data_IF_468073463022
#
_entry.id   IF_468073463022
#
_cell.length_a   1.000
_cell.length_b   1.000
_cell.length_c   1.000
_cell.angle_alpha   90.00
_cell.angle_beta   90.00
_cell.angle_gamma   90.00
#
_symmetry.space_group_name_H-M   'P 1'
#
loop_
_entity.id
_entity.type
_entity.pdbx_description
1 polymer ?
#
# COMPACT_ATOMS: atom_id res chain seq x y z
N UNK A 1 23.09 -0.25 0.03
CA UNK A 1 21.18 -0.75 0.49
C UNK A 1 21.75 -1.14 1.29
N UNK A 2 20.82 -0.30 2.68
CA UNK A 2 20.69 -0.80 3.99
C UNK A 2 19.46 -2.06 4.26
N UNK A 3 19.46 -3.10 5.21
CA UNK A 3 18.67 -3.93 4.88
C UNK A 3 17.43 -3.31 5.40
N UNK A 4 17.34 -2.70 6.01
CA UNK A 4 16.25 -1.59 6.56
C UNK A 4 15.39 -0.91 4.67
N UNK A 5 16.50 -0.57 4.05
CA UNK A 5 15.58 -0.33 2.65
C UNK A 5 15.09 -1.28 2.10
N UNK A 6 15.57 -2.29 2.02
CA UNK A 6 14.79 -3.33 1.28
C UNK A 6 13.56 -3.87 1.58
N UNK A 7 13.51 -4.44 3.08
CA UNK A 7 12.06 -4.76 4.02
C UNK A 7 11.19 -3.47 3.75
N UNK A 8 11.63 -1.95 3.45
CA UNK A 8 10.30 -1.07 3.55
C UNK A 8 9.75 -0.92 2.14
N UNK A 9 10.88 -0.95 1.00
CA UNK A 9 10.48 -1.15 -0.16
C UNK A 9 9.46 -2.62 -0.71
N UNK A 10 9.65 -3.84 -0.19
CA UNK A 10 8.72 -4.91 0.24
C UNK A 10 7.20 -4.60 0.88
N UNK A 11 7.46 -3.74 1.90
CA UNK A 11 6.09 -3.85 2.68
C UNK A 11 5.59 -2.59 1.92
N UNK A 12 6.21 -1.68 0.99
CA UNK A 12 5.62 -0.52 0.42
C UNK A 12 4.80 -1.02 -1.08
N UNK A 13 5.61 -2.05 -1.48
CA UNK A 13 5.44 -2.65 -2.44
C UNK A 13 3.80 -3.44 -1.98
N UNK A 14 3.72 -4.36 -1.17
CA UNK A 14 2.70 -5.06 -0.85
C UNK A 14 1.64 -4.29 -0.58
N UNK A 15 1.74 -3.43 0.15
CA UNK A 15 0.37 -2.16 0.76
C UNK A 15 0.11 -1.71 -0.55
N UNK A 16 0.93 -0.95 -1.52
CA UNK A 16 0.48 -0.35 -2.93
C UNK A 16 -0.16 -1.47 -3.55
N UNK A 17 0.05 -2.78 -3.55
CA UNK A 17 -0.80 -3.75 -4.45
C UNK A 17 -2.14 -4.18 -3.28
N UNK A 18 -2.23 -3.89 -2.20
CA UNK A 18 -3.28 -4.15 -1.58
C UNK A 18 -4.58 -3.05 -1.64
N UNK A 19 -3.97 -2.32 -1.48
CA UNK A 19 -4.74 -0.70 -1.56
C UNK A 19 -5.43 -0.50 -3.27
N UNK A 20 -4.35 -0.68 -4.03
CA UNK A 20 -4.60 -1.03 -5.79
C UNK A 20 -5.83 -1.94 -6.07
N UNK A 21 -5.47 -2.89 -5.45
CA UNK A 21 -6.47 -3.96 -5.68
C UNK A 21 -7.77 -4.06 -5.08
N UNK A 22 -8.08 -3.42 -4.06
CA UNK A 22 -8.84 -3.42 -2.88
C UNK A 22 -9.72 -1.96 -4.14
N UNK A 23 -9.16 -0.99 -4.30
CA UNK A 23 -9.28 0.23 -5.45
C UNK A 23 -10.38 -0.47 -6.89
N UNK A 24 -9.53 -1.10 -7.10
CA UNK A 24 -9.74 -2.30 -8.54
C UNK A 24 -11.54 -2.83 -8.94
N UNK A 25 -11.29 -3.34 -7.49
CA UNK A 25 -12.18 -4.39 -7.43
C UNK A 25 -13.65 -3.88 -7.24
N UNK A 26 -13.08 -2.62 -6.03
CA UNK A 26 -14.97 -1.61 -5.71
C UNK A 26 -14.98 -1.09 -7.05
N UNK A 27 -14.01 -0.58 -8.07
CA UNK A 27 -14.46 0.52 -9.11
C UNK A 27 -15.27 -1.08 -9.99
N UNK A 28 -14.96 -1.82 -10.54
CA UNK A 28 -15.23 -3.08 -11.07
C UNK A 28 -16.19 -3.63 -11.00
N UNK A 29 -17.00 -4.12 -9.60
CA UNK A 29 -18.23 -4.18 -9.25
C UNK A 29 -19.18 -3.83 -9.32
N UNK A 30 -18.99 -2.58 -9.24
CA UNK A 30 -20.19 -1.84 -8.70
C UNK A 30 -20.40 -0.85 -10.42
N UNK A 31 -21.37 -1.58 -10.94
CA UNK A 31 -22.03 -0.59 -12.29
C UNK A 31 -21.76 0.43 -13.12
N UNK A 32 -22.26 1.66 -12.27
CA UNK A 32 -22.27 3.11 -12.22
C UNK A 32 -20.96 3.23 -11.94
N UNK A 33 -19.87 2.78 -11.52
CA UNK A 33 -18.30 2.86 -10.94
C UNK A 33 -17.24 2.45 -12.20
N UNK A 34 -17.81 1.28 -13.10
CA UNK A 34 -17.15 0.29 -14.04
C UNK A 34 -17.65 1.16 -15.24
N UNK A 35 -18.50 2.28 -15.67
CA UNK A 35 -18.36 2.87 -16.89
C UNK A 35 -17.75 3.84 -17.14
N UNK A 36 -17.02 3.99 -15.43
CA UNK A 36 -16.06 5.20 -15.86
C UNK A 36 -14.60 5.04 -15.54
N UNK A 37 -14.35 3.29 -15.44
CA UNK A 37 -13.27 2.93 -15.82
C UNK A 37 -12.36 3.09 -15.88
N UNK A 38 -12.18 3.38 -17.48
CA UNK A 38 -10.67 4.39 -17.94
C UNK A 38 -10.13 5.41 -17.29
N UNK A 39 -10.93 6.20 -16.06
CA UNK A 39 -10.63 7.67 -15.51
C UNK A 39 -10.50 7.03 -14.31
N UNK A 40 -11.24 6.31 -13.29
CA UNK A 40 -10.88 5.71 -12.35
C UNK A 40 -10.04 4.73 -11.78
N UNK A 41 -9.48 4.17 -12.91
CA UNK A 41 -8.43 3.25 -12.69
C UNK A 41 -7.07 3.99 -12.34
N UNK A 42 -6.91 4.75 -13.22
CA UNK A 42 -5.46 5.99 -13.05
C UNK A 42 -5.80 6.64 -11.45
N UNK A 43 -6.84 7.30 -10.96
CA UNK A 43 -7.05 8.19 -9.90
C UNK A 43 -6.67 6.66 -9.32
N UNK A 44 -7.06 5.53 -9.26
CA UNK A 44 -6.73 4.62 -7.68
C UNK A 44 -5.33 4.29 -7.69
N UNK A 45 -4.70 4.36 -8.74
CA UNK A 45 -3.27 4.37 -8.90
C UNK A 45 -2.29 5.36 -8.26
N UNK A 46 -3.06 6.26 -8.47
CA UNK A 46 -2.18 7.54 -8.06
C UNK A 46 -2.72 7.60 -6.15
N UNK A 47 -4.25 7.69 -6.20
CA UNK A 47 -4.71 7.56 -4.76
C UNK A 47 -3.78 5.93 -4.01
N UNK A 48 -3.20 4.65 -4.57
CA UNK A 48 -2.87 4.05 -3.88
C UNK A 48 -0.95 4.50 -3.62
N UNK A 49 -0.31 5.27 -4.46
CA UNK A 49 1.08 5.34 -4.30
C UNK A 49 0.64 6.78 -3.46
N UNK A 50 -0.17 7.12 -3.13
CA UNK A 50 -0.20 8.62 -2.47
C UNK A 50 -0.53 7.55 -0.65
N UNK A 51 -1.06 6.92 -0.58
CA UNK A 51 -2.20 6.56 0.57
C UNK A 51 -0.62 4.90 0.98
N UNK A 52 0.26 4.66 0.42
CA UNK A 52 1.01 3.41 0.40
C UNK A 52 2.00 4.09 1.34
N UNK A 53 2.40 5.45 0.90
CA UNK A 53 3.44 5.80 1.97
C UNK A 53 3.17 6.02 3.11
N UNK A 54 2.15 6.96 3.45
CA UNK A 54 1.94 6.48 5.16
C UNK A 54 1.63 4.99 5.84
N UNK A 55 1.24 4.13 4.58
CA UNK A 55 0.91 2.58 5.74
C UNK A 55 2.62 2.30 5.65
N UNK A 56 3.71 2.40 5.13
CA UNK A 56 4.76 1.94 5.14
C UNK A 56 5.49 2.87 6.28
N UNK A 57 5.34 3.73 6.62
CA UNK A 57 5.94 4.61 7.36
C UNK A 57 5.14 4.29 8.84
N UNK A 58 3.66 3.78 8.59
CA UNK A 58 3.05 3.27 10.09
C UNK A 58 3.55 1.64 10.32
N UNK A 59 3.97 1.10 9.38
CA UNK A 59 4.33 -0.27 10.12
C UNK A 59 5.49 -0.16 10.24
N UNK A 60 6.70 0.38 9.44
CA UNK A 60 8.08 0.03 9.49
C UNK A 60 8.56 0.32 11.29
N UNK A 61 8.19 1.00 11.41
CA UNK A 61 8.66 1.35 13.09
C UNK A 61 7.28 0.18 13.97
N UNK A 62 6.62 -0.34 13.88
CA UNK A 62 5.83 -1.14 14.26
C UNK A 62 6.49 -2.67 14.40
N UNK A 63 6.70 -2.69 13.13
CA UNK A 63 8.16 -4.60 12.89
C UNK A 63 9.50 -3.62 13.99
N UNK A 64 9.85 -2.92 13.77
CA UNK A 64 11.25 -2.51 14.78
C UNK A 64 11.08 -2.78 15.94
N UNK A 65 9.96 -2.61 16.73
CA UNK A 65 9.53 -2.60 17.89
C UNK A 65 9.71 -4.24 18.53
N UNK A 66 9.26 -4.83 17.49
CA UNK A 66 8.98 -6.24 17.52
C UNK A 66 10.23 -7.16 17.71
N UNK A 67 11.38 -6.90 17.43
CA UNK A 67 12.75 -7.05 17.30
C UNK A 67 13.86 -6.95 18.61
N UNK A 68 13.56 -5.21 18.74
CA UNK A 68 14.44 -4.00 19.42
C UNK A 68 14.00 -4.75 20.96
N UNK A 69 12.96 -5.47 21.35
CA UNK A 69 12.75 -5.46 22.68
C UNK A 69 13.01 -6.88 23.82
N UNK A 70 13.91 -7.36 23.38
CA UNK A 70 13.60 -9.26 23.83
C UNK A 70 14.93 -9.46 24.13
N UNK A 71 15.90 -8.18 24.09
CA UNK A 71 17.23 -8.42 24.47
C UNK A 71 18.04 -8.29 25.72
N UNK A 72 17.08 -7.25 26.33
CA UNK A 72 18.01 -6.94 27.82
C UNK A 72 17.50 -8.19 28.45
#
# INVERSE_FOLDING_TARGET
MTTETRIALIIYGLANAVVFGTGAITILSIPSLQEQWPYLLPIVVVLSLVLAWPIAKAIAPKLRSRYGKNGR
#
